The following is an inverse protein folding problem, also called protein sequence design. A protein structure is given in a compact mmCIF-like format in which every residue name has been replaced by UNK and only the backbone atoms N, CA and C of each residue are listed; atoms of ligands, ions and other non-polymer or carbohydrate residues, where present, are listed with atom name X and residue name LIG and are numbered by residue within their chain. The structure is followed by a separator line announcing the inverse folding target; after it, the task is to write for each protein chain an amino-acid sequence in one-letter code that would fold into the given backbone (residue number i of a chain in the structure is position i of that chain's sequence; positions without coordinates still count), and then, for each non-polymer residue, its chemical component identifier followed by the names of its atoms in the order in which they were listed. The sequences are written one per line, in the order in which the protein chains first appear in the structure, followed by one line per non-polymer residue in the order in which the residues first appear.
data_IF_510064438578
#
_entry.id   IF_510064438578
#
_cell.length_a   1.000
_cell.length_b   1.000
_cell.length_c   1.000
_cell.angle_alpha   90.00
_cell.angle_beta   90.00
_cell.angle_gamma   90.00
#
_symmetry.space_group_name_H-M   'P 1'
#
loop_
_entity.id
_entity.type
_entity.pdbx_description
1 polymer ?
#
# COMPACT_ATOMS: atom_id res chain seq x y z
N UNK A 1 -11.81 2.99 -1.45
CA UNK A 1 -11.12 4.22 -1.28
C UNK A 1 -11.83 5.18 -3.05
N UNK A 2 -11.73 4.02 -3.89
CA UNK A 2 -12.37 4.91 -5.25
C UNK A 2 -13.92 4.87 -4.98
N UNK A 3 -14.49 3.62 -4.20
CA UNK A 3 -15.46 3.54 -4.26
C UNK A 3 -17.00 4.67 -3.55
N UNK A 4 -15.84 5.34 -2.60
CA UNK A 4 -16.79 6.32 -1.51
C UNK A 4 -16.22 7.96 -2.70
N UNK A 5 -15.75 7.81 -3.65
CA UNK A 5 -15.21 8.77 -4.05
C UNK A 5 -16.11 8.95 -5.55
N UNK A 6 -16.05 7.83 -5.92
CA UNK A 6 -16.54 7.59 -7.57
C UNK A 6 -18.53 8.27 -7.47
N UNK A 7 -19.16 7.82 -6.25
CA UNK A 7 -20.68 8.46 -5.93
C UNK A 7 -20.95 9.99 -5.89
N UNK A 8 -19.45 10.75 -5.83
CA UNK A 8 -19.84 12.53 -5.48
C UNK A 8 -18.63 13.35 -6.24
N UNK A 9 -17.44 12.23 -6.44
CA UNK A 9 -16.43 13.07 -7.32
C UNK A 9 -16.28 12.84 -9.29
N UNK A 10 -16.23 14.04 -9.56
CA UNK A 10 -15.82 14.59 -10.99
C UNK A 10 -15.27 13.36 -11.67
N UNK A 11 -14.76 12.91 -12.85
CA UNK A 11 -13.76 12.12 -13.60
C UNK A 11 -12.72 12.92 -13.31
N UNK A 12 -12.61 14.34 -13.72
CA UNK A 12 -11.04 15.08 -13.70
C UNK A 12 -10.67 14.73 -11.98
N UNK A 13 -11.65 14.70 -11.05
CA UNK A 13 -10.71 14.24 -9.34
C UNK A 13 -10.51 13.28 -9.19
N UNK A 14 -11.32 11.98 -9.81
CA UNK A 14 -10.87 10.28 -10.00
C UNK A 14 -9.11 10.30 -10.69
N UNK A 15 -9.32 11.41 -11.52
CA UNK A 15 -8.16 11.35 -12.26
C UNK A 15 -7.05 11.84 -11.30
N UNK A 16 -6.75 13.26 -11.02
CA UNK A 16 -6.09 13.58 -9.83
C UNK A 16 -5.42 13.06 -8.77
N UNK A 17 -6.83 12.28 -8.52
CA UNK A 17 -6.27 11.02 -6.83
C UNK A 17 -6.01 9.91 -7.39
N UNK A 18 -5.43 9.28 -8.70
CA UNK A 18 -4.93 8.11 -9.17
C UNK A 18 -3.37 8.70 -9.30
N UNK A 19 -2.77 10.08 -9.09
CA UNK A 19 -1.65 10.08 -8.51
C UNK A 19 -0.80 9.84 -7.55
N UNK A 20 -1.85 9.73 -6.61
CA UNK A 20 -1.65 9.34 -5.27
C UNK A 20 -0.97 7.67 -5.34
N UNK A 21 -1.11 7.17 -6.31
CA UNK A 21 -0.50 5.73 -6.77
C UNK A 21 1.01 5.90 -6.98
N UNK A 22 1.06 7.23 -7.77
CA UNK A 22 2.99 6.91 -8.72
C UNK A 22 4.12 6.78 -7.38
N UNK A 23 3.97 7.12 -6.02
CA UNK A 23 4.99 6.84 -5.37
C UNK A 23 5.53 5.03 -5.62
N UNK A 24 4.41 3.94 -5.63
CA UNK A 24 4.68 3.17 -5.74
C UNK A 24 5.37 2.49 -7.52
N UNK A 25 5.27 3.39 -7.95
CA UNK A 25 5.81 2.76 -9.18
C UNK A 25 7.28 3.93 -9.36
N UNK A 26 7.46 4.97 -8.66
CA UNK A 26 8.61 5.42 -8.69
C UNK A 26 9.86 4.72 -7.34
N UNK A 27 9.51 3.64 -6.60
CA UNK A 27 10.17 3.69 -5.59
C UNK A 27 11.15 2.55 -5.52
N UNK A 28 11.60 1.87 -6.83
CA UNK A 28 12.92 1.73 -7.48
C UNK A 28 14.14 2.80 -7.10
N UNK A 29 13.76 4.22 -7.53
CA UNK A 29 14.62 5.36 -7.71
C UNK A 29 15.21 5.87 -5.67
N UNK A 30 14.77 5.19 -5.05
CA UNK A 30 15.53 5.86 -4.01
C UNK A 30 15.19 4.44 -2.97
N UNK A 31 14.76 3.32 -3.31
CA UNK A 31 14.99 2.08 -2.76
C UNK A 31 16.76 1.84 -2.21
N UNK A 32 17.88 2.32 -3.08
CA UNK A 32 19.16 2.36 -2.88
C UNK A 32 19.60 3.57 -1.57
N UNK A 33 19.00 4.57 -1.13
CA UNK A 33 18.79 5.60 -0.61
C UNK A 33 18.58 4.58 1.27
N UNK A 34 17.21 4.41 0.86
CA UNK A 34 16.78 3.11 2.30
C UNK A 34 18.00 2.08 2.47
N UNK A 35 18.89 1.70 1.42
CA UNK A 35 19.49 0.36 1.96
C UNK A 35 20.78 1.10 2.79
N UNK A 36 21.33 2.15 1.81
CA UNK A 36 22.45 2.43 2.47
C UNK A 36 22.32 3.65 3.60
N UNK A 37 21.48 4.21 4.26
CA UNK A 37 21.16 5.32 5.58
C UNK A 37 20.12 4.14 6.47
N UNK A 38 21.23 4.00 7.36
CA UNK A 38 21.03 3.06 8.57
C UNK A 38 21.54 3.76 10.12
N UNK A 39 20.93 3.33 10.96
CA UNK A 39 21.54 3.66 12.22
C UNK A 39 21.97 1.66 12.87
N UNK A 40 23.26 1.89 12.82
CA UNK A 40 24.00 0.76 13.33
C UNK A 40 23.48 0.29 14.70
N UNK A 41 23.33 1.05 15.48
CA UNK A 41 22.32 0.96 17.09
C UNK A 41 20.93 0.44 17.11
N UNK A 42 20.42 0.41 16.05
CA UNK A 42 18.77 -0.37 16.05
C UNK A 42 18.97 -1.19 15.04
N UNK A 43 19.94 -1.22 14.08
CA UNK A 43 19.51 -2.48 13.24
C UNK A 43 19.46 -1.74 11.36
N UNK A 44 20.00 -2.43 10.60
CA UNK A 44 19.67 -1.78 9.17
C UNK A 44 18.41 -1.40 9.25
N UNK A 45 17.56 -2.15 9.00
CA UNK A 45 16.20 -2.71 8.80
C UNK A 45 15.22 -2.01 9.75
N UNK A 46 15.45 -1.86 10.70
CA UNK A 46 14.38 -2.11 11.87
C UNK A 46 14.64 0.02 11.86
N UNK A 47 15.35 0.85 11.36
CA UNK A 47 16.12 2.04 11.27
C UNK A 47 15.19 2.24 10.74
N UNK A 48 14.03 1.71 9.36
CA UNK A 48 13.60 2.35 8.89
C UNK A 48 11.86 2.03 8.64
N UNK A 49 11.95 0.47 9.01
CA UNK A 49 10.31 0.27 9.54
C UNK A 49 9.75 0.44 10.69
N UNK A 50 10.26 0.80 11.78
CA UNK A 50 9.55 1.31 12.84
C UNK A 50 9.26 2.99 12.23
N UNK A 51 10.19 3.99 11.95
CA UNK A 51 9.83 5.34 12.04
C UNK A 51 8.74 5.26 10.82
N UNK A 52 8.86 4.52 9.65
CA UNK A 52 7.57 4.78 8.52
C UNK A 52 6.63 4.48 9.23
N UNK A 53 6.11 3.35 10.10
CA UNK A 53 4.88 2.41 10.43
C UNK A 53 4.56 3.33 11.71
N UNK A 54 5.40 4.10 12.42
CA UNK A 54 5.18 5.05 13.64
C UNK A 54 4.43 6.29 12.51
N UNK A 55 4.97 6.84 12.25
CA UNK A 55 4.45 7.73 11.17
C UNK A 55 2.91 7.54 10.04
N UNK A 56 2.97 6.25 9.48
CA UNK A 56 1.98 6.19 9.04
C UNK A 56 0.50 5.70 10.31
N UNK A 57 1.17 5.00 11.16
CA UNK A 57 -0.14 5.06 12.38
C UNK A 57 -0.48 6.61 12.86
N UNK A 58 0.60 7.36 12.94
CA UNK A 58 0.33 8.60 13.86
C UNK A 58 -0.87 9.16 12.57
N UNK A 59 -0.63 9.01 11.41
CA UNK A 59 -1.23 10.01 10.18
C UNK A 59 -2.67 9.52 9.97
N UNK A 60 -3.01 7.89 10.45
CA UNK A 60 -3.98 7.41 10.10
C UNK A 60 -4.87 7.86 11.24
N UNK A 61 -4.26 7.69 12.54
CA UNK A 61 -5.26 8.10 13.63
C UNK A 61 -5.40 9.75 13.92
N UNK A 62 -4.21 10.33 13.66
CA UNK A 62 -4.37 12.05 13.78
C UNK A 62 -5.48 12.75 12.70
N UNK A 63 -5.16 11.72 11.39
CA UNK A 63 -6.20 12.59 10.33
C UNK A 63 -7.45 12.46 10.12
N UNK A 64 -8.23 11.32 11.19
CA UNK A 64 -9.38 10.50 11.04
C UNK A 64 -10.14 11.25 10.73
N UNK A 65 -11.02 12.18 11.31
CA UNK A 65 -11.84 13.33 11.72
C UNK A 65 -11.52 14.17 10.88
N UNK A 66 -10.41 13.80 10.09
CA UNK A 66 -10.28 15.37 9.12
C UNK A 66 -10.62 14.94 7.76
N UNK A 67 -10.03 13.37 7.36
CA UNK A 67 -10.06 13.10 6.43
C UNK A 67 -11.85 13.09 6.10
N UNK A 68 -12.64 12.42 7.24
CA UNK A 68 -13.95 12.34 6.99
C UNK A 68 -14.53 13.83 6.40
N UNK A 69 -14.58 14.82 7.65
CA UNK A 69 -14.78 16.12 6.70
C UNK A 69 -14.12 16.22 5.40
N UNK A 70 -13.32 16.27 5.08
CA UNK A 70 -12.89 16.58 3.74
C UNK A 70 -13.62 15.61 2.78
N UNK A 71 -14.03 13.92 2.80
CA UNK A 71 -14.52 13.45 1.98
C UNK A 71 -16.08 13.88 2.19
N UNK A 72 -16.98 14.63 2.87
CA UNK A 72 -18.23 14.95 3.03
C UNK A 72 -18.34 16.28 2.81
N UNK A 73 -17.48 17.21 2.52
CA UNK A 73 -17.17 18.61 1.82
C UNK A 73 -16.65 18.07 0.62
N UNK A 74 -16.53 16.96 0.26
CA UNK A 74 -15.71 16.73 -1.63
C UNK A 74 -14.50 17.14 -1.71
N UNK A 75 -13.20 17.44 -1.16
CA UNK A 75 -12.47 18.15 -1.37
C UNK A 75 -11.16 17.72 -1.59
N UNK A 76 -11.10 17.02 -2.67
CA UNK A 76 -10.47 15.90 -3.49
C UNK A 76 -9.25 16.03 -3.34
N UNK A 77 -8.76 16.94 -3.90
CA UNK A 77 -6.79 17.80 -3.68
C UNK A 77 -6.59 17.33 -2.61
N UNK A 78 -6.84 17.77 -1.47
CA UNK A 78 -6.68 17.45 0.01
C UNK A 78 -6.18 16.37 0.41
N UNK A 79 -7.34 15.54 0.26
CA UNK A 79 -6.98 13.91 0.40
C UNK A 79 -6.02 13.10 -0.53
N UNK A 80 -5.87 13.39 -1.68
CA UNK A 80 -5.27 12.79 -2.38
C UNK A 80 -3.65 13.31 -2.38
N UNK A 81 -3.43 14.56 -1.86
CA UNK A 81 -2.03 14.90 -0.99
C UNK A 81 -1.79 14.10 0.20
N UNK A 82 -2.83 13.82 1.33
CA UNK A 82 -2.75 13.07 2.20
C UNK A 82 -2.55 11.61 1.79
N UNK A 83 -3.35 11.18 1.12
CA UNK A 83 -3.21 9.83 0.38
C UNK A 83 -1.79 9.46 -0.50
N UNK A 84 -1.44 10.26 -1.09
CA UNK A 84 0.10 10.72 -1.84
C UNK A 84 1.35 10.12 -0.89
N UNK A 85 1.24 10.84 0.41
CA UNK A 85 2.07 11.13 1.34
C UNK A 85 2.07 9.32 2.17
N UNK A 86 0.86 8.60 2.67
CA UNK A 86 0.23 8.01 2.98
C UNK A 86 1.17 6.64 1.94
N UNK A 87 0.69 6.79 0.60
CA UNK A 87 1.58 5.74 -0.35
C UNK A 87 2.87 5.87 -0.49
N UNK A 88 3.58 6.99 -0.43
CA UNK A 88 4.92 7.42 -0.23
C UNK A 88 5.35 6.31 0.54
N UNK A 89 5.11 6.45 1.59
CA UNK A 89 5.60 5.90 3.31
C UNK A 89 5.45 4.21 3.18
N UNK A 90 4.17 3.81 2.64
CA UNK A 90 4.13 2.42 2.46
C UNK A 90 4.84 2.07 0.94
N UNK A 91 5.29 2.71 0.23
CA UNK A 91 6.42 2.47 -0.68
C UNK A 91 7.63 2.15 -0.58
N UNK A 92 7.98 3.35 0.98
CA UNK A 92 8.92 2.91 1.48
C UNK A 92 9.28 2.00 2.66
N UNK A 93 7.83 1.47 2.76
CA UNK A 93 7.98 0.26 3.93
C UNK A 93 8.19 -1.20 3.36
N UNK A 94 7.65 -1.12 1.66
CA UNK A 94 7.69 -2.29 1.44
C UNK A 94 8.70 -2.77 0.74
N UNK A 95 9.60 -1.71 0.07
CA UNK A 95 10.88 -1.70 0.36
C UNK A 95 11.94 -1.94 1.13
N UNK A 96 11.36 -1.69 2.62
CA UNK A 96 12.38 -2.18 3.98
C UNK A 96 12.06 -3.63 4.26
N UNK A 97 10.79 -4.10 3.81
CA UNK A 97 10.48 -5.18 4.29
C UNK A 97 10.29 -6.46 3.43
N UNK A 98 10.95 -6.17 2.04
CA UNK A 98 11.44 -7.10 0.86
C UNK A 98 12.81 -7.01 1.08
N UNK A 99 13.53 -6.25 1.69
CA UNK A 99 14.81 -6.51 1.61
C UNK A 99 15.29 -7.31 3.24
N UNK A 100 14.56 -7.44 3.92
CA UNK A 100 14.62 -7.64 5.24
C UNK A 100 14.12 -9.45 5.18
N UNK A 101 13.20 -9.43 4.37
CA UNK A 101 12.83 -11.01 4.18
C UNK A 101 13.48 -11.86 3.03
N UNK A 102 14.53 -11.30 2.50
CA UNK A 102 15.69 -11.87 1.87
C UNK A 102 16.51 -12.42 2.74
N UNK A 103 16.58 -11.58 3.78
CA UNK A 103 17.80 -11.89 4.55
C UNK A 103 17.61 -12.66 5.55
N UNK A 104 16.25 -12.98 5.67
CA UNK A 104 15.81 -13.82 6.74
C UNK A 104 15.28 -15.14 6.43
N UNK A 105 14.90 -15.42 5.04
CA UNK A 105 14.63 -16.81 4.22
C UNK A 105 15.80 -17.69 4.14
N UNK A 106 15.93 -18.68 3.65
CA UNK A 106 17.07 -19.44 3.31
C UNK A 106 17.04 -19.11 1.66
N UNK A 107 18.26 -18.82 1.32
CA UNK A 107 18.47 -18.96 -0.11
C UNK A 107 17.21 -20.05 -1.05
N UNK A 108 16.99 -21.06 -0.35
CA UNK A 108 16.22 -22.12 -1.08
C UNK A 108 14.91 -21.32 -0.84
N UNK A 109 14.05 -20.65 -0.13
CA UNK A 109 13.18 -19.93 0.13
C UNK A 109 12.82 -18.61 -0.11
N UNK A 110 13.73 -17.87 -0.96
CA UNK A 110 13.26 -16.35 -1.32
C UNK A 110 12.37 -16.41 -2.26
N UNK A 111 11.82 -17.19 -3.01
CA UNK A 111 11.07 -17.35 -3.94
C UNK A 111 9.73 -17.63 -3.43
N UNK A 112 9.39 -17.75 -2.34
CA UNK A 112 8.21 -17.55 -1.62
C UNK A 112 7.90 -16.35 -0.77
N UNK A 113 9.38 -15.59 -0.36
CA UNK A 113 8.64 -14.21 0.05
C UNK A 113 7.80 -13.33 -1.44
N UNK A 114 7.78 -13.24 -1.77
CA UNK A 114 7.41 -13.02 -2.98
C UNK A 114 5.90 -13.14 -3.15
N UNK A 115 5.42 -15.00 -3.41
CA UNK A 115 4.42 -15.29 -3.02
C UNK A 115 3.66 -14.90 -1.79
N UNK A 116 4.14 -15.34 -0.57
CA UNK A 116 3.80 -14.71 0.63
C UNK A 116 2.97 -13.02 0.57
N UNK A 117 4.13 -12.00 0.56
CA UNK A 117 4.18 -11.06 0.00
C UNK A 117 2.06 -10.27 -0.64
N UNK A 118 2.38 -11.12 -1.85
CA UNK A 118 0.84 -11.15 -2.40
C UNK A 118 -0.09 -11.62 -1.94
N UNK A 119 -0.29 -12.89 -1.24
CA UNK A 119 -1.22 -13.31 -1.08
C UNK A 119 -1.48 -12.48 0.26
N UNK A 120 -0.95 -12.03 0.85
CA UNK A 120 -0.99 -10.80 2.30
C UNK A 120 -1.39 -9.81 1.69
N UNK A 121 -1.06 -9.21 0.44
CA UNK A 121 -1.54 -7.98 0.09
C UNK A 121 -3.14 -8.26 -0.73
N UNK A 122 -3.61 -9.71 -0.98
CA UNK A 122 -4.82 -9.24 -1.88
C UNK A 122 -5.86 -9.65 -0.58
N UNK A 123 -5.48 -10.73 0.20
CA UNK A 123 -6.22 -10.50 1.92
C UNK A 123 -6.28 -9.40 2.18
N UNK A 124 -5.60 -8.06 2.24
CA UNK A 124 -5.59 -7.19 2.64
C UNK A 124 -6.68 -6.74 2.24
N UNK A 125 -6.45 -6.74 0.64
CA UNK A 125 -7.22 -5.50 -0.15
C UNK A 125 -8.86 -5.97 0.19
N UNK A 126 -8.79 -7.52 0.06
CA UNK A 126 -10.35 -8.16 -0.08
C UNK A 126 -10.79 -7.33 1.24
N UNK A 127 -10.22 -7.90 2.78
CA UNK A 127 -10.62 -7.56 3.60
C UNK A 127 -10.97 -6.24 3.80
N UNK A 128 -9.76 -5.11 3.41
CA UNK A 128 -10.60 -3.91 3.58
C UNK A 128 -11.26 -3.30 2.93
N UNK A 129 -11.52 -4.03 1.42
CA UNK A 129 -12.53 -3.63 0.56
C UNK A 129 -14.43 -3.97 1.48
N UNK A 130 -14.24 -5.32 1.45
CA UNK A 130 -15.47 -6.30 1.45
C UNK A 130 -16.06 -5.77 3.11
N UNK A 131 -15.01 -5.76 4.30
CA UNK A 131 -15.31 -5.64 5.61
C UNK A 131 -15.60 -4.15 6.05
N UNK A 132 -14.92 -3.55 5.36
CA UNK A 132 -15.11 -1.83 4.86
C UNK A 132 -16.69 -1.51 4.41
N UNK A 133 -16.98 -2.00 3.12
CA UNK A 133 -18.59 -1.65 2.94
C UNK A 133 -19.64 -2.47 3.02
N UNK A 134 -19.57 -3.27 4.43
CA UNK A 134 -20.67 -4.45 4.75
C UNK A 134 -20.89 -3.32 6.02
N UNK A 135 -19.37 -3.06 6.93
CA UNK A 135 -19.78 -2.15 7.99
C UNK A 135 -20.07 -0.77 8.04
N UNK A 136 -19.79 -0.17 7.07
CA UNK A 136 -20.45 1.30 6.25
C UNK A 136 -21.65 1.25 6.11
N UNK A 137 -21.95 0.10 5.48
CA UNK A 137 -23.47 0.34 5.16
C UNK A 137 -24.62 0.10 5.82
N UNK A 138 -25.38 1.19 6.34
CA UNK A 138 -26.62 0.82 7.30
C UNK A 138 -27.23 -0.14 7.25
N UNK A 139 -28.04 -0.76 5.85
CA UNK A 139 -28.87 -1.62 5.80
C UNK A 139 -28.62 -3.25 6.26
N UNK A 140 -27.11 -3.57 5.98
CA UNK A 140 -26.52 -4.68 6.45
C UNK A 140 -26.11 -4.30 8.09
N UNK A 141 -25.88 -3.51 8.42
CA UNK A 141 -25.76 -3.11 10.08
C UNK A 141 -26.84 -3.15 10.79
N UNK A 142 -28.06 -3.02 10.01
CA UNK A 142 -29.33 -2.79 11.18
C UNK A 142 -29.83 -4.02 10.85
N UNK A 143 -29.51 -5.04 9.97
CA UNK A 143 -29.70 -6.03 9.44
C UNK A 143 -29.29 -7.38 10.26
N UNK A 144 -28.09 -7.42 10.23
CA UNK A 144 -27.16 -8.59 10.91
C UNK A 144 -26.74 -8.22 12.13
N UNK A 145 -26.09 -6.80 12.63
CA UNK A 145 -25.25 -6.31 13.42
C UNK A 145 -25.82 -5.15 14.62
N UNK A 146 -27.04 -4.62 14.14
CA UNK A 146 -27.58 -4.01 15.72
C UNK A 146 -28.86 -4.33 15.89
N UNK A 147 -28.97 -3.75 17.17
CA UNK A 147 -30.64 -4.29 17.45
C UNK A 147 -31.73 -3.45 17.58
N UNK A 148 -31.44 -2.34 17.44
CA UNK A 148 -31.71 -0.94 17.00
C UNK A 148 -31.55 -0.44 16.01
N UNK A 149 -32.44 0.17 15.03
CA UNK A 149 -31.88 0.66 13.28
C UNK A 149 -31.72 2.14 13.50
N UNK A 150 -30.83 2.40 13.15
CA UNK A 150 -29.85 3.58 12.59
C UNK A 150 -29.73 4.08 11.40
N UNK A 151 -29.71 4.97 10.88
CA UNK A 151 -29.52 5.85 9.46
C UNK A 151 -27.83 5.73 9.43
N UNK A 152 -26.96 5.59 10.28
CA UNK A 152 -24.97 5.56 9.90
C UNK A 152 -24.95 4.35 9.92
N UNK A 153 -23.83 4.04 9.18
CA UNK A 153 -23.17 2.64 9.33
C UNK A 153 -22.37 2.48 10.42
N UNK A 154 -22.20 1.02 10.95
CA UNK A 154 -21.48 1.22 11.95
C UNK A 154 -20.30 1.20 12.51
N UNK A 155 -19.60 1.81 11.32
CA UNK A 155 -18.36 1.76 10.90
C UNK A 155 -17.82 2.72 10.01
N UNK A 156 -17.39 4.56 10.14
CA UNK A 156 -17.17 5.19 9.16
C UNK A 156 -15.78 5.14 8.99
N UNK A 157 -15.23 6.24 7.71
CA UNK A 157 -14.60 5.75 7.26
C UNK A 157 -12.98 6.98 8.33
N UNK A 158 -13.26 7.61 9.16
CA UNK A 158 -12.44 7.89 10.13
C UNK A 158 -12.49 6.93 11.40
N UNK A 159 -13.61 6.00 11.75
CA UNK A 159 -13.51 5.54 13.04
C UNK A 159 -12.35 4.13 12.20
N UNK A 160 -12.44 3.58 10.99
CA UNK A 160 -12.27 2.73 10.49
C UNK A 160 -10.53 3.20 10.34
N UNK A 161 -9.62 4.26 9.58
CA UNK A 161 -8.74 4.56 9.71
C UNK A 161 -8.25 4.82 11.35
N UNK A 162 -8.84 5.27 12.27
CA UNK A 162 -8.22 4.83 13.84
C UNK A 162 -7.66 3.24 14.24
N UNK A 163 -8.98 2.62 13.45
CA UNK A 163 -8.77 0.77 14.17
C UNK A 163 -7.53 0.39 13.71
N UNK A 164 -7.39 0.66 12.36
CA UNK A 164 -6.22 0.45 11.53
C UNK A 164 -4.68 1.34 11.88
N UNK A 165 -5.08 2.62 12.18
CA UNK A 165 -4.11 3.35 13.18
C UNK A 165 -3.31 2.25 14.35
N UNK A 166 -4.42 2.23 14.95
CA UNK A 166 -3.51 1.47 16.36
C UNK A 166 -3.16 -0.09 16.34
N UNK A 167 -3.93 -0.95 14.87
CA UNK A 167 -3.68 -1.83 15.08
C UNK A 167 -2.00 -1.65 14.06
N UNK A 168 -1.93 -0.79 13.60
CA UNK A 168 -0.15 -0.40 13.00
C UNK A 168 0.74 0.03 14.04
N UNK A 169 0.35 0.44 15.44
CA UNK A 169 0.76 0.99 16.28
C UNK A 169 1.49 0.24 17.06
N UNK A 170 0.49 -0.74 17.35
CA UNK A 170 0.63 -2.06 17.79
C UNK A 170 1.56 -3.54 17.64
N UNK A 171 1.48 -3.48 16.09
CA UNK A 171 2.36 -4.21 15.74
C UNK A 171 4.08 -3.88 15.26
N UNK A 172 3.91 -2.15 15.25
CA UNK A 172 4.98 -1.65 15.47
C UNK A 172 6.20 -1.69 16.61
N UNK A 173 5.12 -1.88 17.46
CA UNK A 173 5.50 -1.62 19.58
C UNK A 173 6.28 -3.19 19.15
N UNK A 174 5.41 -4.65 18.94
CA UNK A 174 5.75 -5.66 18.36
C UNK A 174 7.09 -5.75 18.06
N UNK A 175 7.18 -5.16 16.69
CA UNK A 175 8.29 -5.24 15.76
C UNK A 175 9.49 -5.05 16.68
N UNK A 176 9.28 -3.91 17.34
CA UNK A 176 10.14 -2.32 18.27
C UNK A 176 10.69 -3.91 19.40
N UNK A 177 10.00 -4.05 19.50
CA UNK A 177 10.24 -5.29 21.71
C UNK A 177 10.64 -6.59 21.25
N UNK A 178 10.08 -7.15 20.02
CA UNK A 178 10.34 -8.63 19.81
C UNK A 178 11.61 -9.17 19.28
N UNK A 179 11.86 -8.16 18.14
CA UNK A 179 12.82 -8.55 17.08
C UNK A 179 14.10 -7.91 17.76
N UNK A 180 15.84 -8.63 18.14
CA UNK A 180 17.18 -8.08 18.15
C UNK A 180 17.45 -8.42 16.89
N UNK A 181 18.04 -7.58 16.14
CA UNK A 181 18.78 -7.37 15.01
C UNK A 181 20.58 -8.10 15.58
N UNK A 182 21.14 -8.71 15.85
CA UNK A 182 22.37 -9.08 16.05
C UNK A 182 23.04 -7.81 15.62
N UNK A 183 24.16 -7.22 16.04
CA UNK A 183 25.31 -6.64 15.61
C UNK A 183 26.31 -7.19 13.88
N UNK A 184 26.02 -8.21 13.54
CA UNK A 184 26.60 -9.12 13.21
C UNK A 184 27.08 -8.71 11.39
N UNK A 185 26.57 -7.55 11.05
CA UNK A 185 26.72 -7.00 9.57
C UNK A 185 27.27 -5.66 9.77
N UNK A 186 28.11 -5.19 10.78
CA UNK A 186 28.41 -3.75 10.31
C UNK A 186 29.41 -3.88 9.98
N UNK A 187 30.11 -4.92 9.24
CA UNK A 187 31.22 -4.64 8.55
C UNK A 187 31.57 -5.47 7.34
N UNK A 188 30.33 -5.42 6.38
CA UNK A 188 30.03 -5.26 5.06
C UNK A 188 30.03 -4.04 4.74
N UNK A 189 31.45 -2.98 4.39
CA UNK A 189 31.53 -2.43 3.98
C UNK A 189 30.25 -1.27 3.29
N UNK A 190 29.75 -0.08 4.04
CA UNK A 190 28.94 0.91 4.17
C UNK A 190 29.12 0.95 2.38
N UNK A 191 28.40 0.32 1.50
CA UNK A 191 28.43 0.47 0.09
C UNK A 191 27.65 2.35 0.41
N UNK A 192 28.60 3.21 -0.15
CA UNK A 192 27.81 4.40 0.20
C UNK A 192 27.04 4.55 -0.74
N UNK A 193 26.37 5.88 -0.67
CA UNK A 193 24.61 6.19 -1.36
C UNK A 193 25.17 5.83 -3.20
N UNK A 194 26.05 6.48 -3.41
CA UNK A 194 26.65 6.31 -4.76
C UNK A 194 26.89 5.27 -5.49
N UNK A 195 27.14 4.18 -5.23
CA UNK A 195 27.45 2.97 -5.12
C UNK A 195 26.42 1.59 -5.31
N UNK A 196 25.52 2.12 -4.96
CA UNK A 196 24.47 1.50 -4.16
C UNK A 196 23.75 2.13 -5.33
N UNK A 197 23.50 3.36 -5.96
CA UNK A 197 22.93 3.59 -7.50
C UNK A 197 23.69 3.04 -8.18
N UNK A 198 25.15 3.06 -8.17
CA UNK A 198 26.08 2.22 -9.36
C UNK A 198 25.78 1.02 -9.37
N UNK A 199 25.57 -0.03 -8.55
CA UNK A 199 24.73 -1.51 -8.67
C UNK A 199 23.56 -1.16 -9.18
N UNK A 200 22.57 -0.58 -8.57
CA UNK A 200 21.43 -0.93 -9.32
C UNK A 200 21.12 -0.22 -10.96
N UNK A 201 22.05 0.07 -11.12
CA UNK A 201 21.78 0.66 -12.44
C UNK A 201 22.78 -0.18 -13.02
N UNK A 202 23.87 -0.97 -12.75
CA UNK A 202 24.20 -2.42 -13.63
C UNK A 202 23.34 -3.21 -13.39
N UNK A 203 22.44 -3.92 -12.44
CA UNK A 203 21.53 -4.66 -12.32
C UNK A 203 20.84 -4.27 -13.51
N UNK A 204 19.95 -2.91 -13.75
CA UNK A 204 19.41 -2.98 -15.04
C UNK A 204 19.77 -2.92 -16.16
N UNK A 205 21.14 -2.97 -16.25
CA UNK A 205 21.93 -2.73 -17.51
C UNK A 205 22.10 -4.63 -17.88
N UNK A 206 21.49 -5.43 -17.20
CA UNK A 206 21.60 -6.99 -17.46
C UNK A 206 20.70 -7.25 -18.56
N UNK A 207 21.36 -7.94 -19.36
CA UNK A 207 20.40 -8.47 -20.68
C UNK A 207 19.28 -9.08 -20.33
N UNK A 208 19.34 -9.88 -18.91
CA UNK A 208 18.10 -10.98 -18.67
C UNK A 208 16.70 -10.35 -17.98
N UNK A 209 17.33 -8.80 -17.12
CA UNK A 209 16.85 -8.06 -16.70
C UNK A 209 15.94 -7.32 -17.45
N UNK A 210 16.73 -6.72 -18.52
CA UNK A 210 15.70 -6.15 -19.35
C UNK A 210 15.07 -6.69 -20.57
N UNK A 211 15.10 -8.33 -20.70
CA UNK A 211 14.33 -9.20 -21.33
C UNK A 211 13.35 -9.88 -20.36
N UNK A 212 12.94 -9.51 -19.02
CA UNK A 212 12.12 -9.94 -18.49
C UNK A 212 11.05 -8.76 -18.15
N UNK A 213 11.69 -7.49 -18.24
CA UNK A 213 11.24 -6.54 -18.29
C UNK A 213 10.52 -6.17 -19.20
N UNK A 214 10.94 -6.77 -20.76
CA UNK A 214 10.03 -6.47 -21.94
C UNK A 214 9.47 -7.63 -21.71
N UNK A 215 8.88 -8.51 -21.28
CA UNK A 215 7.98 -9.91 -20.88
C UNK A 215 6.87 -9.10 -20.14
N UNK A 216 7.81 -8.70 -19.25
CA UNK A 216 6.44 -7.69 -18.16
C UNK A 216 5.40 -6.60 -18.47
N UNK A 217 6.39 -6.14 -19.50
CA UNK A 217 5.70 -4.98 -20.20
C UNK A 217 4.47 -5.13 -21.31
N UNK A 218 5.15 -6.17 -22.11
CA UNK A 218 3.79 -6.77 -23.09
C UNK A 218 2.87 -7.44 -22.67
N UNK A 219 3.70 -8.57 -21.18
CA UNK A 219 1.93 -9.04 -20.95
C UNK A 219 1.19 -7.82 -19.75
N UNK A 220 1.54 -6.59 -19.17
CA UNK A 220 0.64 -6.14 -18.82
C UNK A 220 -0.37 -4.76 -19.84
N UNK A 221 0.55 -4.57 -21.06
CA UNK A 221 -0.62 -4.32 -21.74
C UNK A 221 -1.23 -5.10 -22.43
N UNK A 222 -1.23 -6.26 -22.14
CA UNK A 222 -2.18 -7.26 -22.95
C UNK A 222 -3.68 -7.52 -21.63
N UNK A 223 -3.02 -8.08 -20.61
CA UNK A 223 -3.67 -7.61 -19.58
C UNK A 223 -4.93 -6.28 -19.45
N UNK A 224 -3.99 -5.03 -19.32
CA UNK A 224 -4.85 -3.73 -19.43
C UNK A 224 -6.30 -4.00 -20.80
N UNK A 225 -5.74 -4.43 -22.18
CA UNK A 225 -6.17 -4.20 -23.31
C UNK A 225 -7.65 -5.57 -22.75
N UNK A 226 -7.05 -6.70 -22.50
CA UNK A 226 -8.03 -7.70 -21.84
C UNK A 226 -9.67 -6.64 -21.14
N UNK A 227 -8.85 -6.50 -20.14
CA UNK A 227 -9.48 -5.47 -18.86
C UNK A 227 -10.47 -4.61 -19.69
N UNK A 228 -9.98 -3.85 -20.59
CA UNK A 228 -10.87 -2.97 -20.92
C UNK A 228 -11.24 -3.03 -21.85
N UNK A 229 -11.40 -3.93 -22.72
CA UNK A 229 -12.40 -4.76 -23.49
C UNK A 229 -13.70 -5.98 -22.92
N UNK A 230 -12.67 -6.28 -21.83
CA UNK A 230 -13.95 -6.99 -21.22
C UNK A 230 -15.04 -5.93 -20.55
N UNK A 231 -14.80 -4.98 -19.74
CA UNK A 231 -15.46 -4.56 -19.09
C UNK A 231 -16.58 -3.32 -20.14
N UNK A 232 -15.94 -2.97 -21.61
CA UNK A 232 -16.60 -2.86 -22.26
C UNK A 232 -17.79 -3.49 -23.37
N UNK A 233 -17.60 -4.88 -23.19
CA UNK A 233 -18.34 -5.73 -23.56
C UNK A 233 -19.19 -6.29 -22.58
N UNK A 234 -19.07 -6.30 -21.54
CA UNK A 234 -20.29 -6.58 -20.36
C UNK A 234 -20.90 -5.32 -20.30
N UNK A 235 -20.56 -4.06 -20.43
CA UNK A 235 -21.45 -2.90 -20.90
C UNK A 235 -22.70 -3.24 -21.94
N UNK A 236 -21.86 -3.54 -23.18
CA UNK A 236 -22.76 -3.77 -24.65
C UNK A 236 -23.94 -5.09 -24.01
N UNK A 237 -23.56 -5.88 -22.97
CA UNK A 237 -24.88 -6.99 -22.75
C UNK A 237 -25.78 -6.45 -21.26
N UNK A 238 -25.91 -5.03 -20.94
CA UNK A 238 -26.45 -4.90 -20.13
C UNK A 238 -26.29 -4.71 -19.13
N UNK A 239 -24.66 -4.76 -18.70
CA UNK A 239 -24.51 -5.21 -17.08
C UNK A 239 -24.69 -3.23 -17.04
N UNK A 240 -24.90 -2.73 -15.76
CA UNK A 240 -24.92 -1.73 -15.35
C UNK A 240 -23.77 -1.38 -15.20
N UNK A 241 -23.13 0.16 -15.08
CA UNK A 241 -21.70 0.26 -14.82
C UNK A 241 -21.46 0.49 -13.32
N UNK A 242 -22.29 0.62 -12.52
CA UNK A 242 -22.22 0.09 -11.16
C UNK A 242 -21.82 -1.09 -10.67
N UNK A 243 -22.00 -1.86 -11.43
CA UNK A 243 -21.59 -3.33 -10.86
C UNK A 243 -20.41 -4.06 -11.16
N UNK A 244 -19.94 -2.97 -12.45
CA UNK A 244 -18.40 -3.37 -13.03
C UNK A 244 -17.45 -2.11 -12.10
N UNK A 245 -17.74 -1.85 -11.00
CA UNK A 245 -17.05 -0.97 -10.09
C UNK A 245 -16.71 -1.30 -8.82
N UNK A 246 -17.51 -2.79 -8.53
CA UNK A 246 -17.10 -3.49 -7.70
C UNK A 246 -15.47 -4.54 -7.65
#
# INVERSE_FOLDING_TARGET
MPYLLQERASYTQIGIFSIAAYPYSFKLFWSPLVDSLYSTRFGQRKSWIVPIQTCTAAILVLSADWVQRQVEDAHVVNITALFFVLVLLVATQDIAVDGWAINMLAPRNVGYAATCQTVGMNIGYFTSFTVFLALNDPTFCNAYLRSEPQDEGLLQLGAYMRIWGVVFAAVTVVVALLKSEAQAVAEEAQVGLLGAYRQLWAVVRLRSVQQLAGVLLTMRLGVLAAEGAAALKLLERGVSREALAG
#
